data_IF_885035343924
#
_entry.id   IF_885035343924
#
_cell.length_a   1.000
_cell.length_b   1.000
_cell.length_c   1.000
_cell.angle_alpha   90.00
_cell.angle_beta   90.00
_cell.angle_gamma   90.00
#
_symmetry.space_group_name_H-M   'P 1'
#
loop_
_entity.id
_entity.type
_entity.pdbx_description
1 polymer ?
#
# COMPACT_ATOMS: atom_id res chain seq x y z
N UNK A 1 25.77 -7.48 47.90
CA UNK A 1 24.61 -6.59 47.13
C UNK A 1 25.05 -7.37 45.57
N UNK A 2 24.26 -7.80 44.89
CA UNK A 2 24.35 -8.76 43.49
C UNK A 2 23.62 -7.48 42.52
N UNK A 3 24.82 -6.65 41.85
CA UNK A 3 23.79 -5.75 40.79
C UNK A 3 23.29 -6.76 39.86
N UNK A 4 22.27 -7.45 39.40
CA UNK A 4 21.74 -7.73 38.02
C UNK A 4 21.63 -6.65 37.07
N UNK A 5 22.92 -7.05 35.82
CA UNK A 5 23.11 -6.69 35.44
C UNK A 5 21.92 -6.46 34.03
N UNK A 6 20.67 -6.26 34.01
CA UNK A 6 19.62 -6.12 32.59
C UNK A 6 20.51 -6.09 31.70
N UNK A 7 20.87 -7.04 30.86
CA UNK A 7 21.64 -7.35 29.25
C UNK A 7 21.00 -6.52 28.68
N UNK A 8 20.75 -5.15 27.79
CA UNK A 8 20.14 -4.50 26.98
C UNK A 8 20.31 -5.62 25.73
N UNK A 9 19.93 -6.06 25.03
CA UNK A 9 19.76 -6.84 23.75
C UNK A 9 18.59 -7.64 23.68
N UNK A 10 18.85 -8.18 21.99
CA UNK A 10 17.38 -8.98 21.64
C UNK A 10 18.20 -10.33 22.46
N UNK A 11 17.61 -10.62 23.48
CA UNK A 11 17.62 -12.26 23.80
C UNK A 11 16.48 -12.83 23.10
N UNK A 12 16.93 -14.05 22.86
CA UNK A 12 16.09 -15.57 22.42
C UNK A 12 15.89 -16.34 22.53
N UNK A 13 15.22 -17.14 22.43
CA UNK A 13 14.92 -18.76 22.63
C UNK A 13 15.24 -19.59 21.22
N UNK A 14 15.55 -20.80 22.08
CA UNK A 14 15.47 -21.64 20.35
C UNK A 14 14.41 -21.91 19.60
N UNK A 15 13.42 -21.92 20.40
CA UNK A 15 11.79 -21.58 19.76
C UNK A 15 11.34 -20.59 18.74
N UNK A 16 11.99 -19.37 19.27
CA UNK A 16 11.83 -18.35 18.92
C UNK A 16 12.25 -18.23 17.73
N UNK A 17 13.70 -18.94 17.36
CA UNK A 17 14.55 -19.29 16.30
C UNK A 17 13.50 -19.82 15.39
N UNK A 18 12.72 -20.45 15.52
CA UNK A 18 12.39 -21.36 14.09
C UNK A 18 11.52 -20.43 13.23
N UNK A 19 11.69 -21.24 12.05
CA UNK A 19 11.37 -20.38 10.82
C UNK A 19 9.81 -20.32 11.06
N UNK A 20 9.49 -19.21 10.40
CA UNK A 20 8.19 -18.52 10.18
C UNK A 20 8.08 -18.82 8.59
N UNK A 21 6.56 -19.50 8.28
CA UNK A 21 6.02 -19.01 6.83
C UNK A 21 5.79 -17.27 7.05
N UNK A 22 6.50 -17.03 5.56
CA UNK A 22 6.05 -15.92 5.27
C UNK A 22 4.79 -15.62 4.19
N UNK A 23 3.87 -14.92 4.41
CA UNK A 23 2.98 -15.19 2.64
C UNK A 23 3.92 -14.67 1.92
N UNK A 24 4.25 -15.24 0.32
CA UNK A 24 4.65 -14.82 -0.84
C UNK A 24 4.02 -14.71 -1.96
N UNK A 25 4.25 -14.19 -2.68
CA UNK A 25 3.65 -13.84 -4.34
C UNK A 25 2.01 -12.71 -4.59
N UNK A 26 1.97 -12.27 -5.69
CA UNK A 26 1.15 -11.13 -5.86
C UNK A 26 -0.08 -11.53 -4.93
N UNK A 27 -0.51 -12.59 -5.44
CA UNK A 27 -1.84 -12.86 -4.73
C UNK A 27 -2.76 -12.57 -5.98
N UNK A 28 -4.13 -12.29 -5.19
CA UNK A 28 -5.48 -11.33 -6.53
C UNK A 28 -5.50 -10.19 -6.03
N UNK A 29 -5.29 -9.31 -7.03
CA UNK A 29 -5.49 -7.79 -7.17
C UNK A 29 -6.78 -7.17 -6.74
N UNK A 30 -8.18 -7.95 -7.08
CA UNK A 30 -9.50 -7.67 -6.60
C UNK A 30 -9.70 -7.40 -5.30
N UNK A 31 -8.50 -8.09 -3.96
CA UNK A 31 -8.82 -7.62 -3.02
C UNK A 31 -8.64 -6.36 -2.70
N UNK A 32 -7.53 -5.39 -3.54
CA UNK A 32 -7.32 -4.39 -3.44
C UNK A 32 -8.15 -3.46 -4.31
N UNK A 33 -8.77 -4.08 -5.62
CA UNK A 33 -9.73 -2.87 -6.46
C UNK A 33 -11.28 -3.09 -5.89
N UNK A 34 -11.50 -4.02 -5.48
CA UNK A 34 -13.19 -4.00 -4.62
C UNK A 34 -13.41 -3.10 -3.74
N UNK A 35 -12.18 -2.42 -3.27
CA UNK A 35 -12.31 -1.57 -1.95
C UNK A 35 -12.98 -0.28 -2.95
N UNK A 36 -13.00 0.27 -3.72
CA UNK A 36 -13.34 1.34 -4.65
C UNK A 36 -14.91 1.39 -4.79
N UNK A 37 -15.67 2.30 -4.57
CA UNK A 37 -16.90 2.64 -4.95
C UNK A 37 -16.55 3.65 -6.46
N UNK A 38 -17.94 3.41 -7.81
CA UNK A 38 -17.60 4.40 -8.30
C UNK A 38 -18.51 6.33 -8.07
N UNK A 39 -18.82 5.91 -7.06
CA UNK A 39 -19.54 7.25 -6.42
C UNK A 39 -18.16 8.28 -5.91
N UNK A 40 -17.36 7.80 -5.11
CA UNK A 40 -15.97 8.53 -4.72
C UNK A 40 -14.97 8.54 -5.75
N UNK A 41 -15.05 7.18 -6.42
CA UNK A 41 -13.66 7.40 -7.03
C UNK A 41 -13.80 7.09 -8.74
N UNK A 42 -12.73 7.04 -9.50
CA UNK A 42 -12.84 6.43 -11.22
C UNK A 42 -11.97 5.49 -11.70
N UNK A 43 -12.18 4.31 -11.55
CA UNK A 43 -11.74 3.59 -12.27
C UNK A 43 -11.57 3.47 -14.03
N UNK A 44 -9.99 3.37 -14.40
CA UNK A 44 -9.75 3.33 -15.46
C UNK A 44 -9.00 1.99 -16.12
N UNK A 45 -8.72 1.43 -17.58
CA UNK A 45 -7.97 0.44 -17.74
C UNK A 45 -7.57 0.87 -19.15
N UNK A 46 -6.14 0.72 -19.20
CA UNK A 46 -5.49 1.55 -20.25
C UNK A 46 -5.13 0.25 -21.24
N UNK A 47 -4.93 0.41 -22.43
CA UNK A 47 -4.40 -0.13 -23.86
C UNK A 47 -3.57 -1.75 -23.52
N UNK A 48 -2.50 -1.56 -21.89
CA UNK A 48 -1.60 -2.42 -21.43
C UNK A 48 -2.45 -3.21 -20.26
N UNK A 49 -3.70 -3.04 -20.11
CA UNK A 49 -4.25 -3.82 -19.05
C UNK A 49 -3.99 -3.43 -17.62
N UNK A 50 -3.12 -2.08 -17.82
CA UNK A 50 -2.64 -1.54 -16.70
C UNK A 50 -4.05 -1.12 -16.09
N UNK A 51 -4.23 -0.29 -14.30
CA UNK A 51 -5.62 -0.26 -13.72
C UNK A 51 -5.58 1.37 -13.02
N UNK A 52 -6.09 1.88 -13.35
CA UNK A 52 -5.67 3.29 -12.65
C UNK A 52 -7.02 3.47 -12.21
N UNK A 53 -6.94 3.85 -10.62
CA UNK A 53 -8.05 4.44 -9.53
C UNK A 53 -7.82 5.88 -9.11
N UNK A 54 -8.55 6.75 -9.17
CA UNK A 54 -8.55 8.02 -8.83
C UNK A 54 -9.81 8.59 -8.34
N UNK A 55 -9.34 8.88 -6.98
CA UNK A 55 -10.61 9.83 -6.35
C UNK A 55 -10.89 11.11 -7.17
N UNK A 56 -12.44 11.50 -7.22
CA UNK A 56 -13.57 12.36 -7.80
C UNK A 56 -12.77 13.60 -7.67
N UNK A 57 -12.00 14.20 -6.12
CA UNK A 57 -11.62 15.08 -5.95
C UNK A 57 -9.68 15.27 -6.48
N UNK A 58 -9.08 13.90 -7.35
CA UNK A 58 -8.15 14.31 -7.76
C UNK A 58 -6.81 13.99 -6.78
N UNK A 59 -7.00 13.81 -5.64
CA UNK A 59 -5.97 13.78 -4.44
C UNK A 59 -5.50 12.17 -4.54
N UNK A 60 -6.22 11.06 -4.61
CA UNK A 60 -5.89 9.64 -4.64
C UNK A 60 -5.01 9.40 -5.26
N UNK A 61 -4.58 8.56 -5.78
CA UNK A 61 -4.63 7.61 -7.31
C UNK A 61 -3.64 6.32 -6.77
N UNK A 62 -4.22 5.37 -7.27
CA UNK A 62 -3.59 4.04 -7.00
C UNK A 62 -3.67 3.47 -8.64
N UNK A 63 -2.44 3.14 -8.87
CA UNK A 63 -2.22 2.13 -10.22
C UNK A 63 -1.58 0.77 -9.65
N UNK A 64 -2.03 -0.24 -10.56
CA UNK A 64 -2.31 -1.53 -10.81
C UNK A 64 -1.09 -1.98 -12.14
N UNK A 65 -0.22 -2.51 -12.31
CA UNK A 65 0.91 -2.67 -13.37
C UNK A 65 1.04 -3.90 -12.72
N UNK A 66 0.39 -4.85 -13.80
CA UNK A 66 0.42 -6.11 -13.31
C UNK A 66 2.38 -6.78 -13.93
N UNK A 67 2.16 -6.55 -15.34
CA UNK A 67 4.04 -6.62 -16.07
C UNK A 67 5.01 -5.31 -15.53
N UNK A 68 4.26 -4.63 -14.46
CA UNK A 68 5.27 -3.53 -14.06
C UNK A 68 5.11 -2.27 -14.82
N UNK A 69 5.70 -1.33 -14.18
CA UNK A 69 5.36 -0.16 -15.48
C UNK A 69 6.77 0.19 -15.74
N UNK A 70 6.56 0.73 -17.10
CA UNK A 70 7.43 1.02 -18.29
C UNK A 70 8.42 1.96 -17.65
N UNK A 71 9.65 2.05 -18.12
CA UNK A 71 10.38 3.00 -17.23
C UNK A 71 10.82 2.85 -15.89
N UNK A 72 10.40 2.06 -15.14
CA UNK A 72 10.61 1.58 -13.58
C UNK A 72 11.35 0.70 -13.67
N UNK A 73 11.86 -0.14 -12.02
CA UNK A 73 12.84 -0.95 -12.09
C UNK A 73 11.51 -1.58 -11.07
N UNK A 74 10.31 -2.55 -11.66
CA UNK A 74 9.37 -3.18 -11.12
C UNK A 74 8.57 -2.73 -10.05
N UNK A 75 7.83 -1.31 -10.84
CA UNK A 75 6.75 -0.82 -9.76
C UNK A 75 5.13 -1.82 -10.29
N UNK A 76 4.75 -2.09 -9.42
CA UNK A 76 3.55 -3.03 -9.68
C UNK A 76 2.11 -2.47 -8.99
N UNK A 77 2.68 -1.50 -8.04
CA UNK A 77 1.47 -0.58 -7.50
C UNK A 77 2.32 0.51 -7.20
N UNK A 78 1.00 1.32 -7.54
CA UNK A 78 1.62 2.64 -7.38
C UNK A 78 0.55 3.22 -6.41
N UNK A 79 0.26 3.99 -4.98
CA UNK A 79 -0.17 4.37 -4.24
C UNK A 79 0.56 5.75 -4.22
N UNK A 80 -0.63 7.13 -4.27
CA UNK A 80 0.04 7.93 -4.15
C UNK A 80 -1.13 9.26 -3.53
N UNK A 81 -0.77 10.46 -2.80
CA UNK A 81 -1.56 11.42 -2.22
C UNK A 81 -1.08 12.47 -2.72
N UNK A 82 -1.76 13.16 -3.24
CA UNK A 82 -1.72 14.22 -3.87
C UNK A 82 -1.59 15.59 -2.11
N UNK A 83 -0.03 16.27 -2.07
CA UNK A 83 -0.26 16.82 -0.96
C UNK A 83 -1.55 18.82 -1.11
N UNK A 84 -1.14 19.39 -0.55
CA UNK A 84 -1.81 21.13 -0.31
C UNK A 84 -0.46 21.90 -0.89
N UNK A 85 -1.09 23.01 -1.00
CA UNK A 85 0.24 24.29 -1.17
C UNK A 85 0.77 24.58 0.58
N UNK A 86 0.42 23.43 1.22
CA UNK A 86 1.24 23.95 2.65
C UNK A 86 1.72 22.92 3.33
N UNK A 87 1.33 21.80 2.88
CA UNK A 87 1.83 20.20 2.92
C UNK A 87 2.08 19.39 2.28
N UNK A 88 3.11 18.83 1.98
CA UNK A 88 3.62 18.33 0.68
C UNK A 88 2.84 16.45 0.59
N UNK A 89 2.84 16.00 -0.28
CA UNK A 89 1.55 14.84 -0.01
C UNK A 89 2.72 13.25 -0.15
N UNK A 90 2.34 12.11 -0.38
CA UNK A 90 3.23 11.28 0.16
C UNK A 90 2.73 9.85 -1.38
N UNK A 91 3.70 9.09 -1.65
CA UNK A 91 3.77 8.20 -2.52
C UNK A 91 4.25 6.78 -1.92
N UNK A 92 3.63 5.85 -2.36
CA UNK A 92 4.65 4.46 -1.88
C UNK A 92 4.55 3.55 -3.02
N UNK A 93 5.64 2.43 -3.97
CA UNK A 93 5.75 1.88 -4.55
C UNK A 93 5.77 0.68 -3.92
N UNK A 94 5.22 -0.68 -4.94
CA UNK A 94 5.06 -1.68 -4.10
C UNK A 94 5.48 -2.46 -5.42
N UNK A 95 6.25 -3.90 -5.16
CA UNK A 95 6.54 -4.88 -6.39
C UNK A 95 5.70 -5.79 -7.01
N UNK A 96 5.82 -5.92 -7.82
CA UNK A 96 5.00 -6.79 -8.73
C UNK A 96 4.52 -8.46 -8.13
N UNK A 97 5.60 -8.99 -7.27
CA UNK A 97 5.23 -9.98 -6.05
C UNK A 97 4.68 -9.96 -4.47
N UNK A 98 4.28 -8.21 -4.38
CA UNK A 98 4.27 -7.50 -2.94
C UNK A 98 2.78 -8.11 -2.87
N UNK A 99 2.74 -9.49 -1.89
CA UNK A 99 1.25 -9.91 -1.72
C UNK A 99 -0.08 -9.06 -1.28
N UNK A 100 -1.05 -8.81 -2.60
CA UNK A 100 -2.44 -8.13 -2.79
C UNK A 100 -3.03 -7.40 -0.92
N UNK A 101 -2.88 -8.64 -0.36
CA UNK A 101 -3.21 -8.36 1.14
C UNK A 101 -2.65 -7.07 1.79
N UNK A 102 -1.30 -6.92 1.95
CA UNK A 102 -0.66 -6.44 2.32
C UNK A 102 -0.47 -4.66 1.70
N UNK A 103 -1.48 -4.75 0.16
CA UNK A 103 -1.15 -3.63 -0.83
C UNK A 103 -2.83 -2.94 -0.33
N UNK A 104 -3.79 -4.03 -0.36
CA UNK A 104 -5.39 -3.87 0.28
C UNK A 104 -4.82 -3.10 1.38
N UNK A 105 -4.36 -3.48 2.65
CA UNK A 105 -4.39 -3.38 3.44
C UNK A 105 -3.77 -1.42 3.99
N UNK A 106 -2.54 -1.21 2.98
CA UNK A 106 -2.02 0.39 3.13
C UNK A 106 -3.61 0.97 2.37
N UNK A 107 -3.90 0.16 0.89
CA UNK A 107 -4.84 1.26 0.29
C UNK A 107 -6.37 1.67 1.69
N UNK A 108 -6.32 0.71 2.62
CA UNK A 108 -8.12 0.51 3.40
C UNK A 108 -7.01 2.01 4.16
N UNK A 109 -5.81 1.63 4.92
CA UNK A 109 -5.49 2.61 5.60
C UNK A 109 -5.74 4.26 5.29
N UNK A 110 -5.26 4.49 3.65
CA UNK A 110 -5.13 5.46 3.66
C UNK A 110 -6.72 6.15 3.53
N UNK A 111 -7.28 5.56 2.91
CA UNK A 111 -9.05 5.36 2.77
C UNK A 111 -9.67 5.97 3.84
N UNK A 112 -9.22 5.35 5.04
CA UNK A 112 -9.75 5.62 6.34
C UNK A 112 -9.52 6.72 6.92
N UNK A 113 -8.34 7.03 6.11
CA UNK A 113 -7.86 8.86 7.26
C UNK A 113 -8.35 9.88 6.09
N UNK A 114 -9.29 9.61 4.89
CA UNK A 114 -9.91 10.32 4.64
C UNK A 114 -11.14 10.76 5.07
N UNK A 115 -10.85 12.36 5.31
CA UNK A 115 -12.27 12.96 5.71
C UNK A 115 -13.30 13.74 4.42
N UNK A 116 -14.26 13.90 4.27
CA UNK A 116 -15.01 14.56 3.48
C UNK A 116 -14.80 15.96 4.26
N UNK A 117 -14.41 17.15 2.99
CA UNK A 117 -14.72 18.48 3.94
C UNK A 117 -16.25 18.99 2.97
N UNK A 118 -16.90 19.42 4.16
CA UNK A 118 -17.84 20.05 3.63
C UNK A 118 -17.62 20.99 2.46
N UNK A 119 -19.25 20.86 1.54
CA UNK A 119 -18.53 22.11 0.90
C UNK A 119 -18.80 23.70 1.63
N UNK A 120 -18.26 24.78 1.56
CA UNK A 120 -18.23 25.95 2.16
C UNK A 120 -19.81 26.74 2.06
#
# INVERSE_FOLDING_TARGET
MSTDLARPGFSTTVEALRLRHWRLGAGQPTLVLDQFTDVDFKLVVDDRGDVHVNSRDGRFYLGWFPDGRPGTTGEGWKLAVTGTAKVPGYHVTFDPQTPAGIVAAAVATVIATSRRVPFP
#
